data_IF_551448908935
#
_entry.id   IF_551448908935
#
_cell.length_a   1.000
_cell.length_b   1.000
_cell.length_c   1.000
_cell.angle_alpha   90.00
_cell.angle_beta   90.00
_cell.angle_gamma   90.00
#
_symmetry.space_group_name_H-M   'P 1'
#
loop_
_entity.id
_entity.type
_entity.pdbx_description
1 polymer ?
#
# COMPACT_ATOMS: atom_id res chain seq x y z
N UNK A 1 12.73 1.65 -2.16
CA UNK A 1 11.85 0.82 -0.57
C UNK A 1 10.17 1.12 -0.92
N UNK A 2 9.89 -0.16 -0.59
CA UNK A 2 8.04 0.20 -0.40
C UNK A 2 7.84 0.00 0.69
N UNK A 3 6.14 0.58 1.05
CA UNK A 3 5.88 -0.38 2.31
C UNK A 3 4.60 -0.75 1.31
N UNK A 4 3.87 -1.44 1.77
CA UNK A 4 2.71 -1.83 1.90
C UNK A 4 1.49 -1.23 2.90
N UNK A 5 0.98 -0.61 2.12
CA UNK A 5 -0.34 -0.32 3.31
C UNK A 5 -1.20 -0.96 3.17
N UNK A 6 -1.34 -2.30 3.66
CA UNK A 6 -2.12 -3.14 3.88
C UNK A 6 -2.97 -2.75 5.23
N UNK A 7 -2.50 -2.02 6.32
CA UNK A 7 -3.06 -2.29 7.51
C UNK A 7 -2.05 -0.58 8.05
N UNK A 8 -2.80 0.24 8.25
CA UNK A 8 -2.57 1.84 8.85
C UNK A 8 -3.11 2.07 10.02
N UNK A 9 -2.32 2.24 11.06
CA UNK A 9 -2.75 2.93 12.10
C UNK A 9 -2.23 4.34 12.65
N UNK A 10 -2.81 5.54 12.17
CA UNK A 10 -2.20 6.67 12.48
C UNK A 10 -3.31 7.76 13.41
N UNK A 11 -2.76 8.35 14.49
CA UNK A 11 -3.13 9.48 15.15
C UNK A 11 -3.67 10.81 14.09
N UNK A 12 -4.88 11.38 14.20
CA UNK A 12 -4.55 12.96 13.59
C UNK A 12 -3.47 13.52 13.24
N UNK A 13 -3.68 14.28 12.42
CA UNK A 13 -2.22 15.09 12.33
C UNK A 13 -0.83 14.46 11.73
N UNK A 14 -0.81 13.21 11.39
CA UNK A 14 0.18 12.28 11.27
C UNK A 14 1.04 13.00 10.29
N UNK A 15 2.44 13.17 10.20
CA UNK A 15 3.22 13.76 9.17
C UNK A 15 3.65 12.79 7.99
N UNK A 16 3.87 11.64 8.45
CA UNK A 16 3.65 10.59 7.04
C UNK A 16 3.08 10.69 5.99
N UNK A 17 1.38 10.11 6.99
CA UNK A 17 0.46 10.39 6.15
C UNK A 17 -0.08 11.52 5.46
N UNK A 18 0.43 12.87 5.88
CA UNK A 18 0.48 14.47 5.14
C UNK A 18 1.21 13.93 4.08
N UNK A 19 2.55 14.05 4.94
CA UNK A 19 3.33 14.12 3.03
C UNK A 19 2.85 12.62 1.91
N UNK A 20 2.88 11.72 2.58
CA UNK A 20 1.58 10.50 1.49
C UNK A 20 0.72 11.23 0.74
N UNK A 21 0.16 11.87 1.10
CA UNK A 21 -1.15 12.65 0.57
C UNK A 21 -0.37 13.83 -0.39
N UNK A 22 0.62 14.45 0.10
CA UNK A 22 1.08 15.90 -0.53
C UNK A 22 2.16 15.09 -1.61
N UNK A 23 2.48 13.90 -2.01
CA UNK A 23 2.78 13.13 -3.04
C UNK A 23 2.51 12.75 -4.16
N UNK A 24 1.09 12.25 -3.25
CA UNK A 24 0.08 11.79 -4.39
C UNK A 24 -0.54 13.06 -5.07
N UNK A 25 -0.88 14.35 -4.58
CA UNK A 25 -1.49 15.11 -5.02
C UNK A 25 -0.18 15.74 -6.58
N UNK A 26 1.16 15.45 -5.82
CA UNK A 26 2.16 16.28 -6.76
C UNK A 26 2.63 14.94 -8.16
N UNK A 27 2.41 13.92 -7.86
CA UNK A 27 2.57 13.06 -8.80
C UNK A 27 1.17 13.14 -9.76
N UNK A 28 -0.17 13.21 -9.50
CA UNK A 28 -1.26 13.35 -10.49
C UNK A 28 -1.19 14.48 -10.70
N UNK A 29 -0.87 15.74 -10.51
CA UNK A 29 -0.47 16.99 -11.13
C UNK A 29 0.51 16.88 -12.13
N UNK A 30 1.11 16.22 -11.91
CA UNK A 30 2.61 16.23 -13.21
C UNK A 30 2.38 15.04 -13.93
N UNK A 31 1.38 14.20 -13.80
CA UNK A 31 1.20 12.82 -14.46
C UNK A 31 2.41 11.84 -14.46
N UNK A 32 2.81 11.63 -13.11
CA UNK A 32 3.75 10.98 -13.03
C UNK A 32 3.55 9.43 -12.84
N UNK A 33 4.44 8.83 -13.77
CA UNK A 33 3.88 7.24 -13.74
C UNK A 33 5.25 6.09 -12.91
N UNK A 34 6.28 6.70 -12.92
CA UNK A 34 7.31 6.18 -12.01
C UNK A 34 7.71 4.93 -12.72
N UNK A 35 8.76 4.18 -12.32
CA UNK A 35 9.70 3.23 -12.57
C UNK A 35 8.45 1.70 -12.95
N UNK A 36 7.37 1.92 -12.12
CA UNK A 36 6.74 0.97 -11.94
C UNK A 36 5.31 1.02 -11.14
N UNK A 37 4.06 0.42 -11.59
CA UNK A 37 3.02 0.50 -11.49
C UNK A 37 2.53 1.22 -9.65
N UNK A 38 3.44 0.68 -8.87
CA UNK A 38 3.40 1.15 -7.26
C UNK A 38 4.00 2.49 -7.09
N UNK A 39 4.90 3.31 -7.61
CA UNK A 39 5.04 4.72 -8.37
C UNK A 39 4.18 5.66 -7.46
N UNK A 40 3.36 5.95 -8.50
CA UNK A 40 2.42 6.84 -8.65
C UNK A 40 1.27 7.07 -7.50
N UNK A 41 0.85 5.89 -6.97
CA UNK A 41 0.12 6.46 -5.43
C UNK A 41 0.53 5.16 -4.38
N UNK A 42 0.92 4.17 -4.98
CA UNK A 42 0.86 3.13 -4.21
C UNK A 42 2.22 2.60 -2.97
N UNK A 43 2.02 1.70 -2.58
CA UNK A 43 3.68 1.25 -1.67
C UNK A 43 4.63 2.45 -1.65
N UNK A 44 5.11 2.33 -3.58
CA UNK A 44 6.66 2.99 -3.22
C UNK A 44 6.74 4.27 -3.06
N UNK A 45 5.63 5.10 -3.13
CA UNK A 45 4.80 6.47 -2.90
C UNK A 45 5.17 6.39 -1.10
N UNK A 46 4.46 5.34 -0.68
CA UNK A 46 4.23 5.90 0.82
C UNK A 46 5.56 5.07 1.28
N UNK A 47 6.69 4.46 1.14
CA UNK A 47 8.27 3.73 1.32
C UNK A 47 9.00 5.17 1.06
N UNK A 48 8.12 5.94 0.22
CA UNK A 48 9.07 7.46 0.12
C UNK A 48 9.01 8.50 0.87
N UNK A 49 7.68 8.37 1.29
CA UNK A 49 6.91 9.21 2.47
C UNK A 49 7.09 8.97 3.79
N UNK A 50 7.68 7.54 4.49
CA UNK A 50 8.04 7.30 5.22
C UNK A 50 9.63 7.87 4.99
N UNK A 51 10.65 7.85 4.32
CA UNK A 51 11.64 7.95 4.31
C UNK A 51 11.73 9.35 4.27
N UNK A 52 10.95 10.43 4.06
CA UNK A 52 11.26 11.75 4.28
C UNK A 52 11.20 11.97 5.76
N UNK A 53 9.67 11.28 5.84
CA UNK A 53 9.81 12.32 7.53
C UNK A 53 10.51 11.32 8.70
N UNK A 54 10.93 10.45 8.27
CA UNK A 54 11.84 9.30 9.50
C UNK A 54 11.01 8.50 9.91
N UNK A 55 11.71 7.79 10.46
CA UNK A 55 11.20 6.48 11.83
C UNK A 55 11.56 6.80 12.95
N UNK A 56 10.73 7.29 13.79
CA UNK A 56 10.73 7.48 15.40
C UNK A 56 10.42 6.50 15.75
N UNK A 57 10.26 6.92 17.25
CA UNK A 57 9.94 5.56 18.69
C UNK A 57 8.46 5.78 18.05
N UNK A 58 7.93 6.25 17.64
CA UNK A 58 6.61 6.12 17.75
C UNK A 58 5.87 5.73 16.33
N UNK A 59 6.60 5.41 15.68
CA UNK A 59 6.50 4.50 14.19
C UNK A 59 6.78 2.78 14.21
N UNK A 60 5.59 2.58 14.30
CA UNK A 60 5.71 1.11 14.41
C UNK A 60 6.10 -0.05 12.78
N UNK A 61 6.51 -0.52 12.42
CA UNK A 61 6.78 -1.43 11.15
C UNK A 61 6.19 -2.88 11.21
N UNK A 62 5.33 -3.16 10.46
CA UNK A 62 5.48 -4.62 10.37
C UNK A 62 5.82 -5.29 9.37
N UNK A 63 5.99 -6.80 9.36
CA UNK A 63 5.99 -7.62 7.87
C UNK A 63 4.85 -8.15 7.74
N UNK A 64 4.92 -8.82 6.44
CA UNK A 64 3.71 -10.01 6.38
C UNK A 64 4.81 -11.53 5.81
N UNK A 65 4.67 -11.90 7.45
CA UNK A 65 5.58 -13.36 7.40
C UNK A 65 4.33 -14.50 7.02
N UNK A 66 4.91 -15.50 6.76
CA UNK A 66 4.24 -17.10 6.40
C UNK A 66 4.54 -17.57 7.74
N UNK A 67 3.59 -17.99 8.43
CA UNK A 67 3.11 -19.20 9.41
C UNK A 67 3.87 -20.57 8.85
N UNK A 68 4.17 -21.11 8.11
CA UNK A 68 3.88 -21.90 7.30
C UNK A 68 5.16 -22.12 6.40
N UNK A 69 6.19 -23.36 6.39
CA UNK A 69 7.19 -23.21 5.36
C UNK A 69 6.29 -23.83 3.98
N UNK A 70 5.28 -23.79 4.02
CA UNK A 70 4.76 -23.51 2.07
C UNK A 70 4.35 -22.63 2.03
N UNK A 71 4.54 -22.12 0.75
CA UNK A 71 4.37 -20.75 0.30
C UNK A 71 3.08 -20.41 0.16
N UNK A 72 2.06 -20.73 0.97
CA UNK A 72 0.58 -20.54 0.81
C UNK A 72 0.12 -18.69 1.63
N UNK A 73 -0.63 -18.41 0.31
CA UNK A 73 -1.21 -17.13 0.76
C UNK A 73 -1.92 -16.97 1.72
N UNK A 74 -3.03 -18.33 2.41
CA UNK A 74 -3.79 -18.63 3.51
C UNK A 74 -2.79 -18.32 4.39
N UNK A 75 -2.18 -18.58 5.09
CA UNK A 75 -0.66 -18.88 6.09
C UNK A 75 0.11 -18.00 6.16
N UNK A 76 -0.43 -16.43 5.55
CA UNK A 76 -0.01 -15.20 6.19
C UNK A 76 -0.34 -14.76 7.19
N UNK A 77 0.70 -13.53 8.22
CA UNK A 77 0.07 -12.71 8.98
C UNK A 77 0.88 -11.39 8.81
N UNK A 78 0.19 -10.58 9.57
CA UNK A 78 0.97 -9.10 9.87
C UNK A 78 1.56 -9.36 11.00
N UNK A 79 2.68 -9.12 11.09
CA UNK A 79 3.57 -9.06 12.78
C UNK A 79 4.12 -8.05 12.70
N UNK A 80 3.63 -7.58 14.01
CA UNK A 80 4.80 -6.00 14.58
C UNK A 80 6.55 -6.72 14.61
N UNK A 81 7.34 -5.87 14.47
CA UNK A 81 8.72 -5.99 15.38
C UNK A 81 8.67 -6.82 16.48
N UNK A 82 7.91 -6.70 17.40
CA UNK A 82 7.91 -7.23 18.76
C UNK A 82 7.49 -8.47 18.71
N UNK A 83 6.64 -9.42 17.69
CA UNK A 83 6.27 -10.62 17.03
C UNK A 83 4.77 -10.33 17.20
N UNK A 84 3.86 -9.40 18.33
CA UNK A 84 3.10 -9.57 17.93
C UNK A 84 2.15 -9.62 16.75
N UNK A 85 1.01 -10.44 16.24
CA UNK A 85 0.29 -11.07 15.60
C UNK A 85 -0.72 -9.82 15.24
N UNK A 86 -1.05 -9.07 14.36
CA UNK A 86 -2.28 -7.91 14.31
C UNK A 86 -3.41 -7.93 13.00
N UNK A 87 -3.27 -8.87 11.94
CA UNK A 87 -4.02 -9.57 11.26
C UNK A 87 -3.36 -10.72 10.60
N UNK A 88 -4.29 -12.06 10.09
CA UNK A 88 -4.34 -12.71 9.35
C UNK A 88 -4.59 -12.42 7.70
N UNK A 89 -4.20 -13.29 6.84
CA UNK A 89 -4.62 -12.96 5.55
C UNK A 89 -6.18 -13.72 5.38
N UNK A 90 -6.71 -13.07 4.90
CA UNK A 90 -8.03 -13.71 4.76
C UNK A 90 -8.06 -14.80 3.54
N UNK A 91 -8.87 -16.08 3.16
CA UNK A 91 -8.84 -16.98 2.53
C UNK A 91 -9.19 -17.05 1.05
N UNK A 92 -9.96 -15.71 0.86
CA UNK A 92 -10.59 -14.94 -0.05
C UNK A 92 -9.43 -14.03 -0.59
N UNK A 93 -9.60 -14.08 -2.12
CA UNK A 93 -8.95 -13.10 -2.71
C UNK A 93 -9.46 -11.63 -3.06
N UNK A 94 -9.09 -10.51 -3.13
CA UNK A 94 -9.41 -9.55 -3.04
C UNK A 94 -11.29 -8.99 -3.07
N UNK A 95 -11.41 -8.06 -2.64
CA UNK A 95 -13.06 -7.98 -2.83
C UNK A 95 -13.70 -8.19 -4.64
N UNK A 96 -14.54 -8.53 -4.22
CA UNK A 96 -15.68 -8.56 -6.23
C UNK A 96 -16.39 -7.05 -6.08
N UNK A 97 -15.77 -6.23 -6.87
CA UNK A 97 -15.85 -5.12 -7.25
C UNK A 97 -17.36 -4.94 -7.68
N UNK A 98 -17.58 -6.24 -8.60
CA UNK A 98 -19.03 -6.48 -8.88
C UNK A 98 -19.75 -6.56 -8.14
N UNK A 99 -19.94 -7.48 -7.34
CA UNK A 99 -20.62 -7.88 -5.77
C UNK A 99 -21.12 -6.41 -4.54
N UNK A 100 -20.15 -5.22 -4.92
CA UNK A 100 -20.12 -4.09 -4.66
C UNK A 100 -21.27 -3.18 -5.51
N UNK A 101 -21.06 -3.50 -6.82
CA UNK A 101 -22.03 -2.34 -7.72
C UNK A 101 -21.23 -1.53 -8.05
N UNK A 102 -19.65 -2.16 -8.30
CA UNK A 102 -18.54 -0.98 -8.92
C UNK A 102 -18.84 -1.53 -10.64
N UNK A 103 -18.66 -0.91 -11.63
CA UNK A 103 -18.01 -0.97 -12.65
C UNK A 103 -16.61 -1.15 -13.17
N UNK A 104 -15.99 -1.59 -13.47
CA UNK A 104 -14.35 -1.24 -13.72
C UNK A 104 -13.52 -2.23 -12.65
N UNK A 105 -12.25 -2.38 -13.63
CA UNK A 105 -11.41 -3.33 -13.32
C UNK A 105 -10.46 -2.49 -12.08
N UNK A 106 -10.09 -3.53 -10.53
CA UNK A 106 -8.89 -3.00 -10.12
C UNK A 106 -7.32 -3.20 -10.34
N UNK A 107 -7.51 -3.85 -11.81
CA UNK A 107 -5.94 -3.99 -12.03
C UNK A 107 -5.11 -2.92 -12.12
N UNK A 108 -4.38 -2.25 -11.75
CA UNK A 108 -3.98 -1.03 -11.64
C UNK A 108 -3.06 -1.39 -12.34
N UNK A 109 -1.84 -2.25 -12.34
CA UNK A 109 -0.89 -2.77 -13.08
C UNK A 109 -1.23 -2.61 -14.92
N UNK A 110 -2.60 -3.03 -15.42
CA UNK A 110 -2.85 -2.71 -16.84
C UNK A 110 -2.98 -1.34 -16.95
N UNK A 111 -4.02 -0.47 -16.29
CA UNK A 111 -3.49 0.84 -16.36
C UNK A 111 -2.18 1.99 -16.24
N UNK A 112 -1.64 1.09 -15.69
CA UNK A 112 -0.48 1.34 -15.49
C UNK A 112 0.69 1.43 -17.00
N UNK A 113 0.35 0.42 -17.51
CA UNK A 113 1.10 0.09 -18.97
C UNK A 113 0.10 0.58 -19.97
N UNK A 114 -0.56 0.76 -20.16
CA UNK A 114 -1.48 1.38 -20.85
C UNK A 114 -1.65 3.16 -20.64
N UNK A 115 -0.61 3.28 -20.00
CA UNK A 115 -0.28 4.78 -19.38
C UNK A 115 -1.68 5.41 -19.28
N UNK A 116 -2.79 5.13 -18.96
CA UNK A 116 -4.34 5.38 -18.77
C UNK A 116 -4.87 5.30 -17.05
N UNK A 117 -3.68 5.47 -16.17
CA UNK A 117 -4.56 6.11 -14.97
C UNK A 117 -4.53 7.46 -14.45
N UNK A 118 -4.37 8.47 -15.35
CA UNK A 118 -5.07 9.92 -14.88
C UNK A 118 -5.84 10.32 -16.13
N UNK A 119 -7.24 11.10 -15.48
CA UNK A 119 -8.08 11.01 -16.10
C UNK A 119 -7.84 12.82 -17.23
N UNK A 120 -7.58 13.48 -18.26
CA UNK A 120 -7.13 14.20 -18.48
C UNK A 120 -8.71 15.15 -18.90
#
# INVERSE_FOLDING_TARGET
>A
WACAGGIIFAKQGNQILKKAIQLVVENTKNNYYGLTPLCPTGPSLFGKAIAIEGIDKNVIIGDFMELTPQHNKKNKAMVLSDGTIVAFNKEAEGGDLKALGCNGTNNYNEYWNERNIYIN
#
